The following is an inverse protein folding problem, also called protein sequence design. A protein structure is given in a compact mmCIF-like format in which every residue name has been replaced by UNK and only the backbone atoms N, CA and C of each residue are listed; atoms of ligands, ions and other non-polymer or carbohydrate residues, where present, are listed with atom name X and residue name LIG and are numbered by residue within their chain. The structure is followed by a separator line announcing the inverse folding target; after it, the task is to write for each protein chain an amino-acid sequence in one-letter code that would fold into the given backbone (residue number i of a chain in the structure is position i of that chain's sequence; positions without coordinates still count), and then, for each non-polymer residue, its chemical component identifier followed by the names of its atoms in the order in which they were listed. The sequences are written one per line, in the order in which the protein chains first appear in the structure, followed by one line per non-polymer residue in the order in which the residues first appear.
data_IF_676761414718
#
_entry.id   IF_676761414718
#
_cell.length_a   1.000
_cell.length_b   1.000
_cell.length_c   1.000
_cell.angle_alpha   90.00
_cell.angle_beta   90.00
_cell.angle_gamma   90.00
#
_symmetry.space_group_name_H-M   'P 1'
#
loop_
_entity.id
_entity.type
_entity.pdbx_description
1 polymer ?
#
# COMPACT_ATOMS: atom_id res chain seq x y z
N UNK A 1 4.14 22.53 -47.16
CA UNK A 1 4.46 22.46 -45.57
C UNK A 1 3.03 21.85 -44.74
N UNK A 2 2.16 21.91 -44.70
CA UNK A 2 0.62 21.76 -44.34
C UNK A 2 0.81 19.67 -44.25
N UNK A 3 0.75 19.54 -45.35
CA UNK A 3 0.97 18.14 -45.66
C UNK A 3 1.74 17.13 -44.61
N UNK A 4 2.79 17.89 -44.87
CA UNK A 4 4.06 17.20 -44.01
C UNK A 4 3.80 17.18 -42.14
N UNK A 5 3.34 18.08 -42.10
CA UNK A 5 3.22 18.26 -40.67
C UNK A 5 1.66 17.52 -40.28
N UNK A 6 0.87 17.27 -40.96
CA UNK A 6 -0.59 16.10 -40.87
C UNK A 6 -0.04 14.80 -40.88
N UNK A 7 1.06 14.74 -41.56
CA UNK A 7 1.53 13.17 -41.70
C UNK A 7 2.56 12.93 -40.58
N UNK A 8 3.55 13.69 -39.81
CA UNK A 8 3.94 14.17 -38.57
C UNK A 8 3.02 13.65 -37.36
N UNK A 9 1.47 14.47 -37.28
CA UNK A 9 0.68 14.26 -36.32
C UNK A 9 0.04 12.35 -36.76
N UNK A 10 -0.10 12.57 -38.00
CA UNK A 10 -0.64 10.71 -37.86
C UNK A 10 -0.37 9.40 -37.46
N UNK A 11 1.34 10.14 -37.33
CA UNK A 11 2.13 9.25 -36.79
C UNK A 11 2.60 9.38 -35.56
N UNK A 12 2.53 10.31 -34.82
CA UNK A 12 2.58 10.95 -33.68
C UNK A 12 0.80 10.46 -33.02
N UNK A 13 -0.18 10.47 -33.74
CA UNK A 13 -1.15 9.52 -33.42
C UNK A 13 -1.43 7.83 -33.21
N UNK A 14 -0.33 7.44 -34.36
CA UNK A 14 0.18 5.93 -33.95
C UNK A 14 0.65 5.35 -33.28
N UNK A 15 1.61 6.81 -32.63
CA UNK A 15 2.42 6.25 -31.20
C UNK A 15 1.37 6.73 -30.06
N UNK A 16 0.54 7.24 -30.08
CA UNK A 16 -0.29 7.49 -29.06
C UNK A 16 -1.97 6.71 -29.41
N UNK A 17 -1.96 5.53 -29.17
CA UNK A 17 -2.31 5.02 -29.45
C UNK A 17 -3.74 4.92 -27.94
N UNK A 18 -4.44 6.20 -27.94
CA UNK A 18 -5.55 6.63 -27.03
C UNK A 18 -6.60 5.85 -27.76
N UNK A 19 -7.18 4.52 -27.31
CA UNK A 19 -8.24 3.98 -27.57
C UNK A 19 -9.26 4.41 -26.66
N UNK A 20 -9.82 5.30 -27.36
CA UNK A 20 -11.78 5.47 -27.30
C UNK A 20 -12.42 4.52 -27.26
N UNK A 21 -11.79 3.48 -26.43
CA UNK A 21 -12.88 2.11 -26.14
C UNK A 21 -13.25 2.39 -25.07
N UNK A 22 -14.50 2.57 -25.11
CA UNK A 22 -15.85 2.03 -23.72
C UNK A 22 -15.64 0.41 -23.75
N UNK A 23 -14.50 0.25 -23.01
CA UNK A 23 -13.96 -1.59 -22.58
C UNK A 23 -14.00 -1.31 -21.19
N UNK A 24 -14.71 -2.00 -20.48
CA UNK A 24 -14.78 -2.96 -19.35
C UNK A 24 -13.05 -2.34 -18.06
N UNK A 25 -13.42 -1.85 -17.55
CA UNK A 25 -12.11 -1.34 -16.51
C UNK A 25 -11.25 -2.52 -15.70
N UNK A 26 -11.14 -3.55 -16.55
CA UNK A 26 -10.40 -4.81 -15.78
C UNK A 26 -8.52 -4.44 -15.89
N UNK A 27 -8.90 -3.84 -17.34
CA UNK A 27 -6.75 -3.70 -17.65
C UNK A 27 -5.85 -2.64 -17.30
N UNK A 28 -6.44 -0.92 -17.23
CA UNK A 28 -6.13 -0.13 -16.99
C UNK A 28 -6.15 -0.02 -15.17
N UNK A 29 -6.54 -0.83 -14.12
CA UNK A 29 -6.63 -0.77 -12.87
C UNK A 29 -5.24 -1.54 -11.96
N UNK A 30 -4.88 -2.51 -13.56
CA UNK A 30 -3.82 -3.47 -12.36
C UNK A 30 -2.36 -2.71 -11.56
N UNK A 31 -2.32 -1.57 -11.85
CA UNK A 31 -0.90 -0.34 -11.39
C UNK A 31 -1.71 -0.13 -9.85
N UNK A 32 -3.10 0.37 -9.52
CA UNK A 32 -3.90 0.48 -8.60
C UNK A 32 -4.04 -0.95 -7.46
N UNK A 33 -3.98 -2.03 -8.49
CA UNK A 33 -4.37 -3.00 -7.34
C UNK A 33 -2.64 -3.44 -7.24
N UNK A 34 -1.77 -3.80 -7.71
CA UNK A 34 -0.08 -3.88 -7.59
C UNK A 34 0.02 -2.81 -6.17
N UNK A 35 -0.03 -1.45 -6.49
CA UNK A 35 0.18 -0.92 -5.79
C UNK A 35 -0.46 -0.96 -4.41
N UNK A 36 -1.51 -0.86 -4.31
CA UNK A 36 -1.99 -1.13 -3.01
C UNK A 36 -1.66 -2.64 -2.10
N UNK A 37 -1.23 -3.45 -3.17
CA UNK A 37 -1.20 -4.62 -2.24
C UNK A 37 0.78 -4.45 -2.13
N UNK A 38 1.49 -3.82 -2.51
CA UNK A 38 3.05 -3.39 -2.32
C UNK A 38 2.69 -2.78 -0.86
N UNK A 39 2.17 -2.39 -0.81
CA UNK A 39 1.99 -0.73 0.39
C UNK A 39 1.51 -1.49 1.60
N UNK A 40 0.53 -2.39 1.29
CA UNK A 40 0.16 -3.20 2.62
C UNK A 40 0.84 -4.49 3.00
N UNK A 41 1.57 -5.20 1.82
CA UNK A 41 2.82 -6.12 1.98
C UNK A 41 3.84 -5.42 2.86
N UNK A 42 4.26 -4.21 2.50
CA UNK A 42 5.54 -3.55 3.26
C UNK A 42 5.07 -2.90 4.80
N UNK A 43 4.02 -2.26 4.97
CA UNK A 43 3.50 -1.67 6.45
C UNK A 43 3.51 -3.37 7.15
N UNK A 44 2.23 -4.39 6.42
CA UNK A 44 2.76 -5.58 7.27
C UNK A 44 3.92 -6.17 8.00
N UNK A 45 4.73 -6.36 6.94
CA UNK A 45 6.39 -6.38 7.67
C UNK A 45 6.55 -5.46 8.79
N UNK A 46 6.65 -4.30 8.39
CA UNK A 46 6.69 -2.74 9.38
C UNK A 46 6.16 -3.31 10.88
N UNK A 47 5.26 -3.38 10.76
CA UNK A 47 3.86 -3.56 12.02
C UNK A 47 4.94 -4.94 12.35
N UNK A 48 4.65 -5.93 12.03
CA UNK A 48 5.44 -7.38 12.40
C UNK A 48 7.01 -7.19 12.95
N UNK A 49 7.36 -6.39 12.21
CA UNK A 49 8.85 -6.55 13.15
C UNK A 49 8.85 -5.20 14.69
N UNK A 50 8.28 -4.41 14.36
CA UNK A 50 7.63 -3.67 15.41
C UNK A 50 7.22 -4.26 16.55
N UNK A 51 6.00 -5.54 16.21
CA UNK A 51 5.48 -6.29 17.58
C UNK A 51 6.50 -7.53 17.91
N UNK A 52 7.48 -8.03 17.39
CA UNK A 52 8.09 -8.87 17.48
C UNK A 52 9.11 -8.21 18.55
N UNK A 53 9.79 -7.16 18.68
CA UNK A 53 10.13 -6.24 19.74
C UNK A 53 9.52 -6.04 20.80
N UNK A 54 8.45 -5.49 20.97
CA UNK A 54 7.67 -4.68 21.68
C UNK A 54 7.21 -6.04 22.76
N UNK A 55 6.19 -6.97 22.31
CA UNK A 55 5.88 -8.35 22.45
C UNK A 55 7.05 -8.78 23.68
N UNK A 56 8.30 -9.37 23.01
CA UNK A 56 8.93 -9.46 24.10
C UNK A 56 9.10 -8.69 25.23
N UNK A 57 9.33 -7.50 25.22
CA UNK A 57 9.43 -6.61 26.23
C UNK A 57 8.46 -6.76 26.93
N UNK A 58 7.02 -6.82 26.44
CA UNK A 58 5.80 -6.94 27.09
C UNK A 58 5.21 -8.20 28.10
N UNK A 59 6.59 -9.11 27.59
CA UNK A 59 5.97 -10.13 28.48
C UNK A 59 7.02 -10.20 29.55
N UNK A 60 8.31 -9.60 29.11
CA UNK A 60 9.21 -9.07 30.49
C UNK A 60 8.68 -8.58 31.56
N UNK A 61 8.28 -7.16 30.93
CA UNK A 61 7.50 -6.74 31.98
C UNK A 61 6.28 -6.84 32.96
N UNK A 62 5.63 -7.95 31.98
CA UNK A 62 4.77 -8.71 32.93
C UNK A 62 5.38 -9.80 33.93
N UNK A 63 6.22 -10.38 33.56
CA UNK A 63 7.29 -11.10 34.18
C UNK A 63 7.49 -10.16 35.97
N UNK A 64 8.05 -8.98 35.73
CA UNK A 64 8.61 -8.20 36.89
C UNK A 64 7.40 -8.15 37.62
N UNK A 65 6.47 -7.79 36.91
CA UNK A 65 5.02 -6.88 37.66
C UNK A 65 3.96 -7.19 36.94
N UNK A 66 2.61 -8.53 37.68
CA UNK A 66 1.64 -8.72 36.47
C UNK A 66 0.73 -7.55 36.78
N UNK A 67 0.79 -6.58 37.52
CA UNK A 67 -0.29 -5.61 36.84
C UNK A 67 0.18 -4.71 36.37
N UNK A 68 0.97 -4.94 35.72
CA UNK A 68 1.19 -3.94 34.27
C UNK A 68 0.70 -4.30 32.92
N UNK A 69 -0.08 -5.25 33.24
CA UNK A 69 -0.86 -6.17 31.78
C UNK A 69 -1.48 -5.25 31.20
N UNK A 70 -1.91 -4.37 31.49
CA UNK A 70 -2.52 -2.98 31.00
C UNK A 70 -1.76 -2.26 29.55
N UNK A 71 -0.98 -1.66 30.72
CA UNK A 71 0.49 -0.79 30.11
C UNK A 71 0.88 -1.91 28.93
N UNK A 72 1.33 -2.83 29.05
CA UNK A 72 2.13 -3.93 27.98
C UNK A 72 1.64 -4.10 27.15
N UNK A 73 -0.19 -4.32 27.11
CA UNK A 73 -1.12 -4.12 25.92
C UNK A 73 -1.47 -3.29 25.66
N UNK A 74 -0.99 -2.36 25.82
CA UNK A 74 -1.25 -0.48 25.00
C UNK A 74 -0.08 -1.02 24.15
N UNK A 75 1.01 -0.76 24.46
CA UNK A 75 2.36 -0.69 23.97
C UNK A 75 2.23 -1.50 22.78
N UNK A 76 1.81 -3.26 22.99
CA UNK A 76 1.79 -4.27 21.77
C UNK A 76 0.85 -3.83 21.24
N UNK A 77 -0.29 -3.03 21.13
CA UNK A 77 -1.55 -2.45 20.63
C UNK A 77 -0.86 -1.42 19.49
N UNK A 78 -0.01 -0.30 19.84
CA UNK A 78 0.74 0.38 18.95
C UNK A 78 1.31 0.12 17.23
N UNK A 79 1.88 -0.85 17.21
CA UNK A 79 2.15 -1.10 15.67
C UNK A 79 1.20 -1.45 14.90
N UNK A 80 0.00 -1.76 15.06
CA UNK A 80 -1.07 -2.03 14.34
C UNK A 80 -1.98 -0.76 13.73
N UNK A 81 -1.71 0.34 14.36
CA UNK A 81 -1.72 1.88 13.41
C UNK A 81 -0.52 1.74 12.34
N UNK A 82 -0.05 1.14 12.21
CA UNK A 82 1.13 1.10 11.05
C UNK A 82 0.40 0.56 9.77
N UNK A 83 -0.14 -0.84 9.99
CA UNK A 83 -0.66 -1.33 9.23
C UNK A 83 -2.18 -1.31 8.88
N UNK A 84 -3.04 -0.72 9.76
CA UNK A 84 -4.38 -0.22 9.34
C UNK A 84 -4.08 0.93 8.53
N UNK A 85 -3.13 1.96 8.73
CA UNK A 85 -2.90 2.31 7.68
C UNK A 85 -2.44 2.26 6.31
N UNK A 86 -1.37 1.34 6.58
CA UNK A 86 -0.82 0.74 5.01
C UNK A 86 -2.23 -0.13 4.16
N UNK A 87 -2.68 -0.56 4.65
CA UNK A 87 -3.87 -0.59 4.52
C UNK A 87 -5.04 -0.01 3.48
N UNK A 88 -5.01 1.46 3.90
CA UNK A 88 -6.10 2.10 3.45
C UNK A 88 -5.86 2.14 1.91
N UNK A 89 -4.86 2.18 1.46
CA UNK A 89 -5.17 1.85 -0.21
C UNK A 89 -6.14 1.04 -1.05
N UNK A 90 -6.25 -0.01 -0.35
CA UNK A 90 -7.46 -0.95 -0.79
C UNK A 90 -8.83 -0.36 -0.71
N UNK A 91 -9.11 0.71 -0.12
CA UNK A 91 -10.44 1.29 -0.29
C UNK A 91 -10.52 2.46 -0.83
N UNK A 92 -9.29 2.98 -1.54
CA UNK A 92 -9.29 3.95 -2.36
C UNK A 92 -9.77 3.69 -4.15
#
# INVERSE_FOLDING_TARGET
MMIVLGALVLIAQGVSAEANVEADGVYDDWGKYMGAGIALGLAAVGAGISQAAIGSAAVGMIAEDGSKFGPALIFTALPESIVILGALPLFL
#
